data_IF_305721288287
#
_entry.id   IF_305721288287
#
_cell.length_a   1.000
_cell.length_b   1.000
_cell.length_c   1.000
_cell.angle_alpha   90.00
_cell.angle_beta   90.00
_cell.angle_gamma   90.00
#
_symmetry.space_group_name_H-M   'P 1'
#
loop_
_entity.id
_entity.type
_entity.pdbx_description
1 polymer ?
#
# COMPACT_ATOMS: atom_id res chain seq x y z
N UNK A 1 -4.64 -17.07 -105.60
CA UNK A 1 -4.96 -18.12 -104.50
C UNK A 1 -4.00 -17.79 -103.73
N UNK A 2 -4.64 -16.89 -102.39
CA UNK A 2 -4.12 -16.91 -101.04
C UNK A 2 -4.21 -17.88 -100.14
N UNK A 3 -2.98 -18.19 -99.06
CA UNK A 3 -3.76 -19.15 -98.06
C UNK A 3 -3.94 -18.57 -96.66
N UNK A 4 -5.13 -19.07 -96.04
CA UNK A 4 -5.43 -19.05 -94.67
C UNK A 4 -4.52 -18.71 -93.79
N UNK A 5 -4.00 -18.07 -93.47
CA UNK A 5 -2.84 -17.71 -92.25
C UNK A 5 -3.41 -17.28 -90.81
N UNK A 6 -5.23 -17.78 -90.27
CA UNK A 6 -5.70 -17.26 -89.13
C UNK A 6 -5.76 -18.39 -88.25
N UNK A 7 -5.37 -19.33 -88.23
CA UNK A 7 -5.57 -20.73 -87.35
C UNK A 7 -4.31 -20.78 -85.74
N UNK A 8 -3.10 -20.39 -86.23
CA UNK A 8 -2.07 -20.49 -85.59
C UNK A 8 -1.84 -19.92 -84.04
N UNK A 9 -2.57 -18.64 -83.86
CA UNK A 9 -2.40 -17.80 -82.66
C UNK A 9 -3.54 -18.05 -81.66
N UNK A 10 -4.66 -19.16 -81.53
CA UNK A 10 -5.40 -19.49 -80.52
C UNK A 10 -4.55 -20.71 -79.87
N UNK A 11 -3.69 -21.24 -80.75
CA UNK A 11 -3.23 -22.44 -80.00
C UNK A 11 -1.85 -22.20 -78.81
N UNK A 12 -1.34 -21.17 -79.39
CA UNK A 12 -0.77 -20.53 -77.97
C UNK A 12 -1.26 -20.14 -76.93
N UNK A 13 -2.54 -19.36 -76.91
CA UNK A 13 -3.16 -18.49 -75.69
C UNK A 13 -3.70 -20.31 -75.09
N UNK A 14 -4.35 -21.05 -75.71
CA UNK A 14 -4.69 -22.22 -74.74
C UNK A 14 -3.64 -23.21 -74.30
N UNK A 15 -2.74 -23.48 -74.78
CA UNK A 15 -1.90 -24.43 -74.19
C UNK A 15 -1.09 -23.02 -72.84
N UNK A 16 -0.67 -22.08 -72.88
CA UNK A 16 -0.74 -20.96 -71.97
C UNK A 16 -1.90 -20.90 -70.70
N UNK A 17 -2.89 -21.24 -71.15
CA UNK A 17 -4.49 -21.46 -70.36
C UNK A 17 -4.02 -22.66 -69.41
N UNK A 18 -4.00 -23.54 -70.03
CA UNK A 18 -4.01 -25.02 -69.65
C UNK A 18 -2.89 -25.02 -68.63
N UNK A 19 -1.95 -24.39 -68.83
CA UNK A 19 -0.46 -24.94 -67.87
C UNK A 19 -1.17 -23.62 -66.60
N UNK A 20 -1.68 -22.51 -66.98
CA UNK A 20 -1.91 -21.42 -65.76
C UNK A 20 -3.07 -22.84 -64.95
N UNK A 21 -3.72 -23.43 -65.70
CA UNK A 21 -5.01 -23.95 -65.05
C UNK A 21 -4.74 -25.34 -63.99
N UNK A 22 -3.63 -25.70 -64.50
CA UNK A 22 -3.50 -27.37 -64.11
C UNK A 22 -1.94 -26.76 -62.82
N UNK A 23 -1.88 -25.53 -63.15
CA UNK A 23 -0.28 -25.11 -61.92
C UNK A 23 -1.61 -24.64 -60.95
N UNK A 24 -2.74 -23.91 -61.15
CA UNK A 24 -3.63 -23.43 -60.28
C UNK A 24 -4.22 -24.98 -59.04
N UNK A 25 -4.51 -26.22 -60.19
CA UNK A 25 -5.40 -27.17 -59.63
C UNK A 25 -4.26 -27.90 -59.02
N UNK A 26 -3.20 -27.99 -59.09
CA UNK A 26 -2.02 -28.75 -58.38
C UNK A 26 -1.05 -27.97 -57.82
N UNK A 27 -1.58 -26.80 -57.13
CA UNK A 27 -1.39 -25.76 -55.79
C UNK A 27 -1.63 -26.29 -54.28
N UNK A 28 -0.36 -27.66 -54.33
CA UNK A 28 -1.18 -28.25 -52.72
C UNK A 28 -1.30 -26.46 -51.39
N UNK A 29 -2.24 -26.90 -50.35
CA UNK A 29 -1.96 -26.00 -49.20
C UNK A 29 -1.20 -26.15 -48.80
N UNK A 30 -0.08 -25.03 -48.65
CA UNK A 30 1.01 -24.76 -47.51
C UNK A 30 0.71 -24.72 -46.12
N UNK A 31 0.66 -26.12 -45.96
CA UNK A 31 0.20 -25.85 -44.29
C UNK A 31 2.02 -25.18 -43.85
N UNK A 32 1.19 -23.81 -43.13
CA UNK A 32 1.69 -22.65 -42.22
C UNK A 32 1.99 -23.87 -41.25
N UNK A 33 3.02 -24.69 -40.91
CA UNK A 33 3.61 -25.29 -39.45
C UNK A 33 3.85 -23.93 -38.06
N UNK A 34 3.28 -24.30 -37.25
CA UNK A 34 3.13 -23.41 -36.26
C UNK A 34 3.25 -24.37 -35.04
N UNK A 35 4.50 -23.32 -34.27
CA UNK A 35 4.95 -24.08 -33.11
C UNK A 35 4.58 -23.33 -32.02
N UNK A 36 4.46 -23.79 -30.66
CA UNK A 36 4.06 -23.25 -29.47
C UNK A 36 4.90 -22.85 -28.77
N UNK A 37 6.10 -22.31 -28.37
CA UNK A 37 7.33 -22.23 -27.37
C UNK A 37 6.73 -22.00 -26.29
N UNK A 38 7.44 -22.51 -25.26
CA UNK A 38 7.10 -22.17 -23.21
C UNK A 38 7.90 -22.18 -23.04
N UNK A 39 8.91 -21.27 -22.17
CA UNK A 39 9.65 -20.71 -21.15
C UNK A 39 9.59 -21.15 -19.45
N UNK A 40 9.67 -22.47 -19.22
CA UNK A 40 9.29 -22.13 -17.70
C UNK A 40 10.49 -21.81 -16.62
N UNK A 41 10.14 -20.70 -16.01
CA UNK A 41 11.12 -19.86 -14.94
C UNK A 41 10.60 -20.15 -13.81
N UNK A 42 11.74 -20.63 -12.87
CA UNK A 42 11.47 -21.21 -11.62
C UNK A 42 12.52 -20.62 -10.29
N UNK A 43 12.01 -19.77 -9.69
CA UNK A 43 12.70 -18.93 -8.64
C UNK A 43 12.20 -19.28 -7.50
N UNK A 44 12.97 -19.66 -6.61
CA UNK A 44 12.86 -20.23 -5.31
C UNK A 44 14.18 -19.36 -4.43
N UNK A 45 13.81 -18.98 -3.80
CA UNK A 45 14.92 -18.11 -2.53
C UNK A 45 14.53 -18.16 -1.09
N UNK A 46 15.78 -18.20 -0.09
CA UNK A 46 15.12 -18.30 1.00
C UNK A 46 16.39 -17.54 1.82
N UNK A 47 15.69 -17.51 2.61
CA UNK A 47 16.81 -16.53 3.88
C UNK A 47 16.31 -16.45 5.38
N UNK A 48 17.61 -16.49 6.16
CA UNK A 48 17.26 -16.75 7.83
C UNK A 48 17.92 -15.74 8.13
N UNK A 49 17.33 -15.06 9.58
CA UNK A 49 18.51 -14.25 9.86
C UNK A 49 18.37 -14.54 11.02
N UNK A 50 19.34 -14.01 11.96
CA UNK A 50 19.40 -14.21 13.75
C UNK A 50 20.23 -12.36 14.02
N UNK A 51 19.94 -12.15 14.90
CA UNK A 51 19.87 -10.71 15.32
C UNK A 51 19.78 -10.93 16.53
N UNK A 52 21.41 -10.68 17.29
CA UNK A 52 21.02 -10.76 18.89
C UNK A 52 22.11 -9.50 19.06
N UNK A 53 22.11 -8.50 20.30
CA UNK A 53 22.52 -7.86 20.54
C UNK A 53 22.19 -7.38 21.71
N UNK A 54 23.50 -6.38 22.54
CA UNK A 54 23.59 -5.89 23.83
C UNK A 54 23.55 -4.66 23.45
N UNK A 55 23.05 -3.72 24.24
CA UNK A 55 22.92 -2.21 24.94
C UNK A 55 22.58 -1.86 26.13
N UNK A 56 23.61 -0.98 26.73
CA UNK A 56 24.27 -1.04 28.20
C UNK A 56 24.40 0.41 28.20
N UNK A 57 24.06 0.91 29.28
CA UNK A 57 24.58 2.82 29.96
C UNK A 57 24.31 2.74 31.10
N UNK A 58 25.30 3.54 31.58
CA UNK A 58 25.80 4.43 32.45
C UNK A 58 25.78 5.46 32.83
N UNK A 59 25.12 6.27 33.86
CA UNK A 59 25.16 7.88 34.19
C UNK A 59 25.10 8.47 35.64
N UNK A 60 26.07 9.28 35.44
CA UNK A 60 26.39 10.00 37.05
C UNK A 60 25.70 11.60 36.72
N UNK A 61 26.54 12.08 37.87
CA UNK A 61 26.14 13.74 37.64
C UNK A 61 26.98 14.18 37.09
N UNK A 62 26.72 14.48 35.73
CA UNK A 62 27.84 14.67 34.55
C UNK A 62 29.11 14.17 33.54
N UNK A 63 28.12 12.95 33.77
CA UNK A 63 29.22 11.91 32.62
C UNK A 63 28.04 10.83 32.36
N UNK A 64 28.56 10.28 31.27
CA UNK A 64 27.79 8.98 30.91
C UNK A 64 28.56 8.12 29.77
N UNK A 65 28.11 6.74 30.12
CA UNK A 65 28.50 6.00 28.86
C UNK A 65 27.32 5.12 28.24
N UNK A 66 27.57 4.89 26.80
CA UNK A 66 26.54 4.21 26.36
C UNK A 66 27.45 3.26 24.98
N UNK A 67 26.55 1.64 25.29
CA UNK A 67 27.03 0.78 24.88
C UNK A 67 26.14 0.12 23.61
N UNK A 68 26.81 -0.04 22.16
CA UNK A 68 25.36 -0.46 21.84
C UNK A 68 24.79 0.25 20.95
N UNK A 69 23.61 0.21 19.57
CA UNK A 69 22.94 0.38 19.06
C UNK A 69 21.86 -0.06 18.50
N UNK A 70 20.71 0.79 17.89
CA UNK A 70 19.70 -0.12 17.47
C UNK A 70 20.02 -1.63 17.08
N UNK A 71 18.99 -2.57 16.78
CA UNK A 71 19.35 -3.57 16.07
C UNK A 71 19.30 -3.04 14.38
N UNK A 72 20.61 -3.74 13.96
CA UNK A 72 20.91 -3.73 12.62
C UNK A 72 20.28 -4.58 11.70
N UNK A 73 19.43 -4.27 11.13
CA UNK A 73 18.17 -5.18 10.10
C UNK A 73 19.09 -5.67 9.20
N UNK A 74 19.19 -6.75 9.19
CA UNK A 74 19.89 -8.06 7.99
C UNK A 74 19.68 -7.39 6.40
N UNK A 75 20.60 -6.87 5.46
CA UNK A 75 20.00 -6.38 4.47
C UNK A 75 19.53 -7.36 3.31
N UNK A 76 19.31 -8.54 3.43
CA UNK A 76 18.60 -9.59 2.47
C UNK A 76 17.37 -10.33 3.25
N UNK A 77 17.25 -10.43 4.74
CA UNK A 77 16.26 -11.13 5.42
C UNK A 77 14.94 -9.71 5.69
N UNK A 78 13.72 -9.86 5.12
CA UNK A 78 13.19 -8.80 5.76
C UNK A 78 12.59 -9.05 7.09
N UNK A 79 13.47 -9.12 7.90
CA UNK A 79 13.32 -8.93 9.47
C UNK A 79 12.42 -7.97 10.18
N UNK A 80 11.58 -8.34 10.38
CA UNK A 80 10.57 -7.37 11.26
C UNK A 80 11.04 -6.82 12.66
N UNK A 81 11.74 -5.37 12.43
CA UNK A 81 12.45 -4.70 13.91
C UNK A 81 11.46 -4.72 15.02
N UNK A 82 10.51 -4.80 15.31
CA UNK A 82 9.74 -5.05 15.98
C UNK A 82 9.14 -6.61 16.25
N UNK A 83 9.67 -7.53 15.56
CA UNK A 83 9.28 -9.00 15.76
C UNK A 83 10.38 -9.78 16.74
N UNK A 84 11.51 -9.36 17.53
CA UNK A 84 12.36 -9.74 18.28
C UNK A 84 12.10 -9.69 19.73
N UNK A 85 12.40 -10.49 20.21
CA UNK A 85 12.51 -10.12 21.74
C UNK A 85 13.16 -9.41 22.62
N UNK A 86 13.12 -8.53 23.46
CA UNK A 86 13.43 -7.46 24.37
C UNK A 86 13.67 -7.83 25.55
N UNK A 87 14.73 -8.16 26.32
CA UNK A 87 14.53 -8.01 27.49
C UNK A 87 15.44 -6.93 28.61
N UNK A 88 15.33 -6.56 29.34
CA UNK A 88 16.20 -5.76 29.61
C UNK A 88 15.55 -4.83 30.92
N UNK A 89 16.59 -4.15 31.80
CA UNK A 89 16.17 -3.65 32.85
C UNK A 89 16.51 -2.75 33.59
N UNK A 90 16.56 -1.44 34.40
CA UNK A 90 17.01 -0.16 34.46
C UNK A 90 17.09 -0.16 35.92
N UNK A 91 18.36 0.24 36.34
CA UNK A 91 18.85 0.65 38.03
C UNK A 91 18.86 1.90 38.24
N UNK A 92 18.38 2.63 39.72
CA UNK A 92 18.91 3.80 39.74
C UNK A 92 18.99 3.81 40.86
N UNK A 93 20.74 4.31 41.48
CA UNK A 93 20.69 4.32 42.86
C UNK A 93 22.23 5.46 43.04
N UNK A 94 21.74 6.13 44.36
CA UNK A 94 23.23 6.97 44.89
C UNK A 94 23.27 7.86 43.62
N UNK A 95 22.69 8.80 43.01
CA UNK A 95 23.13 9.78 41.92
C UNK A 95 23.75 8.90 40.43
N UNK A 96 23.36 7.92 40.70
CA UNK A 96 23.55 7.20 39.36
C UNK A 96 22.37 6.41 38.77
N UNK A 97 22.65 6.09 37.24
CA UNK A 97 21.42 5.52 36.79
C UNK A 97 22.03 4.66 36.11
N UNK A 98 21.65 3.29 35.29
CA UNK A 98 21.98 2.59 34.59
C UNK A 98 21.14 1.77 33.95
N UNK A 99 21.22 1.19 32.74
CA UNK A 99 20.26 -0.02 32.08
C UNK A 99 21.18 -0.81 31.14
N UNK A 100 20.40 -1.75 31.08
CA UNK A 100 21.17 -3.10 30.62
C UNK A 100 19.84 -3.74 29.37
N UNK A 101 20.08 -3.90 28.09
CA UNK A 101 18.79 -4.16 27.20
C UNK A 101 20.03 -5.75 26.45
N UNK A 102 19.18 -6.50 26.31
CA UNK A 102 19.66 -7.80 24.96
C UNK A 102 18.21 -8.14 23.97
N UNK A 103 18.46 -7.84 22.65
CA UNK A 103 17.62 -7.86 21.97
C UNK A 103 17.84 -9.17 21.48
N UNK A 104 16.72 -10.22 20.84
CA UNK A 104 17.06 -11.25 20.06
C UNK A 104 16.18 -11.35 18.75
N UNK A 105 16.00 -11.57 18.01
CA UNK A 105 15.43 -11.89 16.84
C UNK A 105 15.76 -12.88 15.99
N UNK A 106 14.55 -13.65 15.29
CA UNK A 106 15.27 -14.63 14.45
C UNK A 106 13.97 -14.26 13.17
N UNK A 107 14.43 -15.04 12.18
CA UNK A 107 13.06 -15.10 11.15
C UNK A 107 13.75 -15.95 9.89
N UNK A 108 12.52 -16.77 9.34
CA UNK A 108 12.82 -17.03 7.64
C UNK A 108 12.11 -16.63 6.93
N UNK A 109 12.47 -15.99 5.44
CA UNK A 109 11.84 -15.94 5.03
C UNK A 109 11.68 -17.00 3.95
N UNK A 110 11.20 -17.57 2.77
CA UNK A 110 11.02 -18.25 1.61
C UNK A 110 10.05 -18.03 0.71
N UNK A 111 10.56 -17.71 -0.25
CA UNK A 111 10.11 -17.31 -1.65
C UNK A 111 9.90 -18.21 -2.70
N UNK A 112 8.94 -18.84 -3.24
CA UNK A 112 8.98 -19.58 -4.22
C UNK A 112 8.05 -18.57 -5.49
N UNK A 113 8.32 -18.44 -6.72
CA UNK A 113 8.50 -18.02 -8.02
C UNK A 113 8.16 -18.74 -8.90
N UNK A 114 7.06 -19.15 -9.74
CA UNK A 114 6.95 -20.24 -10.74
C UNK A 114 6.03 -19.36 -12.48
N UNK A 115 6.99 -18.78 -13.31
CA UNK A 115 6.42 -18.23 -14.81
C UNK A 115 6.62 -19.32 -15.59
N UNK A 116 5.23 -19.42 -16.91
CA UNK A 116 5.54 -20.33 -17.42
C UNK A 116 4.89 -19.39 -18.82
N UNK A 117 5.92 -18.30 -19.52
CA UNK A 117 5.41 -17.41 -20.78
C UNK A 117 5.35 -18.74 -21.76
N UNK A 118 4.15 -19.06 -22.88
CA UNK A 118 3.92 -19.28 -23.82
C UNK A 118 3.83 -18.54 -25.13
N UNK A 119 4.54 -18.65 -26.30
CA UNK A 119 3.98 -18.02 -27.27
C UNK A 119 3.82 -19.14 -29.01
N UNK A 120 2.89 -18.68 -29.21
CA UNK A 120 2.88 -19.43 -30.55
C UNK A 120 2.73 -18.93 -31.97
N UNK A 121 4.10 -19.11 -32.80
CA UNK A 121 4.77 -18.79 -33.28
C UNK A 121 4.57 -18.99 -35.21
N UNK A 122 4.54 -18.97 -36.16
CA UNK A 122 4.46 -19.93 -37.53
C UNK A 122 6.33 -20.44 -37.30
N UNK A 123 6.47 -21.12 -38.62
CA UNK A 123 7.94 -21.43 -38.56
C UNK A 123 8.91 -20.23 -39.28
N UNK A 124 9.91 -20.19 -39.05
CA UNK A 124 10.59 -18.84 -39.22
C UNK A 124 10.17 -17.63 -39.00
N UNK A 125 8.79 -16.99 -38.02
CA UNK A 125 8.51 -16.44 -37.35
C UNK A 125 9.42 -15.61 -36.28
N UNK A 126 9.42 -14.66 -35.84
CA UNK A 126 9.68 -14.22 -34.66
C UNK A 126 8.40 -13.87 -34.23
N UNK A 127 8.57 -14.09 -32.37
CA UNK A 127 7.54 -14.07 -31.56
C UNK A 127 8.37 -13.73 -30.33
N UNK A 128 7.61 -12.49 -29.53
CA UNK A 128 8.14 -11.89 -28.67
C UNK A 128 7.20 -11.65 -27.02
N UNK A 129 7.15 -12.25 -25.78
CA UNK A 129 5.69 -12.00 -24.94
C UNK A 129 6.80 -10.96 -23.68
N UNK A 130 6.16 -10.07 -23.28
CA UNK A 130 6.79 -9.62 -22.32
C UNK A 130 5.59 -9.15 -21.33
N UNK A 131 5.59 -8.98 -20.11
CA UNK A 131 4.84 -8.85 -19.02
C UNK A 131 5.84 -8.10 -18.40
N UNK A 132 5.67 -7.15 -18.36
CA UNK A 132 6.70 -5.78 -17.42
C UNK A 132 6.05 -4.74 -17.48
N UNK A 133 6.21 -3.97 -16.31
CA UNK A 133 5.75 -2.58 -16.38
C UNK A 133 7.32 -1.77 -16.01
N UNK A 134 6.83 -0.87 -17.74
CA UNK A 134 7.95 -0.07 -18.24
C UNK A 134 7.57 1.19 -16.75
N UNK A 135 8.84 1.50 -16.23
CA UNK A 135 8.83 3.06 -15.65
C UNK A 135 9.56 3.92 -16.31
N UNK A 136 9.55 4.66 -16.96
CA UNK A 136 10.37 5.96 -17.39
C UNK A 136 11.60 6.46 -16.32
N UNK A 137 12.24 6.75 -16.74
CA UNK A 137 13.22 7.73 -15.88
C UNK A 137 13.58 8.78 -16.96
N UNK A 138 14.43 9.69 -16.22
CA UNK A 138 14.81 11.17 -16.80
C UNK A 138 16.44 10.77 -17.38
N UNK A 139 16.64 10.30 -18.41
CA UNK A 139 18.15 10.32 -18.98
C UNK A 139 18.90 11.44 -19.04
N UNK A 140 18.13 12.21 -19.48
CA UNK A 140 18.83 13.93 -19.52
C UNK A 140 17.91 14.98 -19.39
N UNK A 141 18.61 15.78 -18.74
CA UNK A 141 18.13 17.60 -18.85
C UNK A 141 18.72 17.91 -19.92
N UNK A 142 17.89 18.72 -21.06
CA UNK A 142 18.56 19.64 -21.68
C UNK A 142 18.75 21.21 -21.39
N UNK A 143 19.26 21.88 -21.03
CA UNK A 143 19.52 22.70 -20.35
C UNK A 143 19.27 24.14 -21.58
N UNK A 144 17.99 24.75 -21.05
CA UNK A 144 17.81 25.75 -21.91
C UNK A 144 18.78 27.14 -20.84
N UNK A 145 19.27 27.24 -22.26
CA UNK A 145 19.85 28.42 -21.85
C UNK A 145 19.41 30.02 -22.47
N UNK A 146 18.76 31.21 -21.58
CA UNK A 146 17.89 31.83 -21.90
C UNK A 146 16.39 31.79 -20.95
N UNK A 147 15.82 33.16 -20.70
CA UNK A 147 14.46 33.22 -20.18
C UNK A 147 13.23 32.46 -20.45
N UNK A 148 13.66 31.29 -20.93
CA UNK A 148 12.59 30.40 -21.02
C UNK A 148 12.57 29.64 -20.13
N UNK A 149 10.95 29.66 -19.38
CA UNK A 149 10.46 28.75 -17.89
C UNK A 149 10.39 27.09 -18.34
N UNK A 150 11.51 26.69 -17.52
CA UNK A 150 11.54 25.33 -17.43
C UNK A 150 10.09 24.71 -16.69
N UNK A 151 9.66 23.36 -16.94
CA UNK A 151 8.23 22.97 -16.66
C UNK A 151 8.66 23.01 -15.51
N UNK A 152 10.55 22.32 -14.60
CA UNK A 152 10.56 21.81 -13.54
C UNK A 152 10.55 23.08 -12.55
N UNK A 153 10.72 24.15 -12.95
CA UNK A 153 10.68 25.77 -12.43
C UNK A 153 9.06 25.90 -11.88
N UNK A 154 8.30 26.07 -13.01
CA UNK A 154 6.62 25.93 -12.78
C UNK A 154 6.26 24.82 -11.54
N UNK A 155 6.87 23.54 -11.57
CA UNK A 155 6.42 22.34 -10.67
C UNK A 155 6.69 23.21 -9.04
N UNK A 156 8.25 23.37 -9.62
CA UNK A 156 9.13 23.81 -7.64
C UNK A 156 8.17 24.99 -7.44
N UNK A 157 8.31 26.05 -8.06
CA UNK A 157 7.26 27.00 -7.32
C UNK A 157 5.60 26.54 -7.11
N UNK A 158 4.72 25.89 -7.89
CA UNK A 158 3.94 25.14 -7.13
C UNK A 158 4.40 24.31 -5.98
N UNK A 159 4.98 23.80 -5.74
CA UNK A 159 5.42 23.03 -4.27
C UNK A 159 5.85 23.94 -3.27
N UNK A 160 6.21 24.98 -3.24
CA UNK A 160 6.54 26.17 -3.05
C UNK A 160 5.59 26.52 -2.22
N UNK A 161 4.28 26.88 -3.40
CA UNK A 161 3.22 27.61 -2.69
C UNK A 161 2.80 26.71 -2.27
N UNK A 162 2.10 25.41 -2.10
CA UNK A 162 1.74 24.46 -1.40
C UNK A 162 2.58 24.68 0.27
N UNK A 163 3.55 24.10 0.30
CA UNK A 163 4.42 24.62 1.29
C UNK A 163 4.00 25.88 2.12
N UNK A 164 4.24 26.56 1.42
CA UNK A 164 3.65 28.10 2.17
C UNK A 164 2.14 27.87 2.31
N UNK A 165 1.20 27.27 1.70
CA UNK A 165 0.17 27.39 1.79
C UNK A 165 -0.40 26.69 3.49
N UNK A 166 0.78 25.26 3.47
CA UNK A 166 0.66 24.67 4.15
C UNK A 166 0.90 24.85 5.90
N UNK A 167 1.31 26.80 6.20
CA UNK A 167 1.64 26.98 7.45
C UNK A 167 0.32 27.79 7.65
N UNK A 168 -0.61 27.98 8.52
CA UNK A 168 -1.08 28.88 9.77
C UNK A 168 -0.09 28.65 10.91
N UNK A 169 0.74 29.49 10.88
CA UNK A 169 1.26 29.53 12.44
C UNK A 169 0.00 29.97 13.10
N UNK A 170 -0.30 29.34 14.03
CA UNK A 170 -1.62 30.35 15.29
C UNK A 170 -0.88 31.63 15.60
N UNK A 171 -0.91 33.02 15.20
CA UNK A 171 -0.72 34.21 15.68
C UNK A 171 -1.12 33.81 17.49
N UNK A 172 -0.50 34.48 18.45
CA UNK A 172 -0.57 34.63 19.47
C UNK A 172 -1.51 35.47 19.56
N UNK A 173 -2.59 35.61 20.09
CA UNK A 173 -3.85 36.55 20.62
C UNK A 173 -3.38 36.67 22.04
N UNK A 174 -2.81 37.94 22.57
CA UNK A 174 -3.11 38.27 23.72
C UNK A 174 -4.37 38.85 24.09
N UNK A 175 -4.71 37.95 24.86
CA UNK A 175 -5.78 38.22 26.08
C UNK A 175 -6.34 36.83 26.56
N UNK A 176 -5.76 36.67 27.80
CA UNK A 176 -6.54 35.59 29.11
C UNK A 176 -5.44 35.17 30.08
N UNK A 177 -5.55 35.84 31.30
CA UNK A 177 -4.86 35.33 32.13
C UNK A 177 -5.78 33.94 32.89
N UNK A 178 -5.18 33.03 32.00
CA UNK A 178 -5.76 31.04 32.58
C UNK A 178 -5.09 31.07 33.40
N UNK A 179 -5.61 31.07 34.79
CA UNK A 179 -5.33 30.71 36.65
C UNK A 179 -4.72 29.16 35.74
N UNK A 180 -3.90 28.77 36.60
CA UNK A 180 -3.35 27.38 36.89
C UNK A 180 -4.11 25.96 37.05
N UNK A 181 -4.98 25.79 37.48
CA UNK A 181 -6.08 25.41 37.56
C UNK A 181 -6.76 24.50 35.97
N UNK A 182 -7.05 25.29 35.18
CA UNK A 182 -7.45 25.19 33.90
C UNK A 182 -6.47 24.39 33.24
N UNK A 183 -5.25 24.61 33.20
CA UNK A 183 -4.22 24.18 32.78
C UNK A 183 -3.85 22.35 33.02
N UNK A 184 -4.51 22.11 33.83
CA UNK A 184 -4.41 20.85 34.39
C UNK A 184 -5.80 19.57 33.31
N UNK A 185 -7.09 20.83 33.82
CA UNK A 185 -7.95 19.81 32.54
C UNK A 185 -7.80 20.12 31.20
N UNK A 186 -7.04 20.37 30.75
CA UNK A 186 -6.39 20.89 28.98
C UNK A 186 -5.68 19.78 28.90
N UNK A 187 -4.63 19.19 30.12
CA UNK A 187 -3.92 18.19 29.90
C UNK A 187 -4.15 16.72 29.76
N UNK A 188 -5.62 16.36 30.48
CA UNK A 188 -6.41 15.44 30.60
C UNK A 188 -7.08 15.38 29.20
N UNK A 189 -7.42 16.23 28.24
CA UNK A 189 -8.00 15.66 27.19
C UNK A 189 -6.92 15.49 26.15
N UNK A 190 -5.97 15.95 26.14
CA UNK A 190 -4.81 15.87 25.24
C UNK A 190 -3.75 14.42 25.23
N UNK A 191 -4.02 13.71 26.48
CA UNK A 191 -3.83 12.30 26.64
C UNK A 191 -4.69 10.77 26.30
N UNK A 192 -5.91 11.43 25.97
CA UNK A 192 -6.93 10.06 25.15
C UNK A 192 -6.75 10.10 23.96
N UNK A 193 -5.69 10.92 23.01
CA UNK A 193 -5.96 10.60 21.54
C UNK A 193 -4.60 10.21 21.25
N UNK A 194 -3.92 9.17 21.64
CA UNK A 194 -2.45 8.75 21.35
C UNK A 194 -2.27 6.83 21.22
N UNK A 195 -3.44 6.51 20.97
CA UNK A 195 -3.47 5.05 20.63
C UNK A 195 -4.24 4.74 19.67
N UNK A 196 -2.95 4.51 18.36
CA UNK A 196 -2.98 3.28 17.38
C UNK A 196 -2.08 4.02 16.25
N UNK A 197 -1.25 3.26 15.90
CA UNK A 197 -0.11 4.27 15.33
C UNK A 197 1.45 3.52 14.98
N UNK A 198 1.23 2.51 14.38
CA UNK A 198 2.87 1.66 15.36
C UNK A 198 2.72 0.19 13.81
N UNK A 199 1.85 0.38 12.68
CA UNK A 199 2.36 -0.52 11.54
C UNK A 199 2.25 0.31 10.23
N UNK A 200 3.09 0.15 9.43
CA UNK A 200 3.74 0.71 8.37
C UNK A 200 3.14 -0.59 7.54
N UNK A 201 1.95 0.19 6.75
CA UNK A 201 1.14 -0.39 5.69
C UNK A 201 2.15 0.53 4.59
N UNK A 202 2.84 -0.58 3.70
CA UNK A 202 3.36 -0.06 2.95
C UNK A 202 2.94 0.97 1.78
N UNK A 203 3.44 2.09 1.69
CA UNK A 203 2.68 3.10 0.71
C UNK A 203 2.78 2.78 -0.32
N UNK A 204 1.03 2.53 -0.75
CA UNK A 204 0.95 2.32 -2.12
C UNK A 204 0.81 3.47 -2.76
N UNK A 205 1.80 3.51 -3.97
CA UNK A 205 1.57 4.21 -5.11
C UNK A 205 0.58 5.17 -5.22
N UNK A 206 0.65 6.26 -5.57
CA UNK A 206 -0.77 7.40 -5.78
C UNK A 206 -1.19 6.46 -7.37
N UNK A 207 -0.01 6.04 -8.36
CA UNK A 207 -0.64 5.24 -9.45
C UNK A 207 -1.24 3.90 -9.53
N UNK A 208 -1.76 3.66 -8.14
CA UNK A 208 -2.76 2.19 -8.10
C UNK A 208 -4.20 2.69 -7.53
N UNK A 209 -4.17 3.87 -7.63
CA UNK A 209 -5.88 4.38 -7.44
C UNK A 209 -6.64 4.46 -8.49
N UNK A 210 -7.11 3.65 -9.55
CA UNK A 210 -8.36 4.51 -9.83
C UNK A 210 -9.06 5.45 -9.62
N UNK A 211 -8.47 6.60 -10.03
CA UNK A 211 -9.57 7.48 -9.18
C UNK A 211 -10.96 7.49 -9.16
N UNK A 212 -11.43 6.98 -7.68
CA UNK A 212 -12.92 6.48 -7.21
C UNK A 212 -13.85 7.54 -7.20
N UNK A 213 -14.67 7.32 -8.15
CA UNK A 213 -15.85 8.35 -8.48
C UNK A 213 -16.03 9.45 -7.20
N UNK A 214 -16.31 10.44 -7.22
CA UNK A 214 -16.74 11.12 -5.61
C UNK A 214 -17.74 10.52 -5.49
N UNK A 215 -18.88 10.39 -6.24
CA UNK A 215 -20.22 9.73 -5.96
C UNK A 215 -20.18 7.81 -5.43
N UNK A 216 -19.11 7.35 -5.48
CA UNK A 216 -18.54 5.95 -5.07
C UNK A 216 -17.93 6.18 -3.66
N UNK A 217 -17.53 7.63 -3.47
CA UNK A 217 -16.60 7.11 -2.39
C UNK A 217 -17.62 8.01 -1.09
N UNK A 218 -18.98 8.61 -1.87
CA UNK A 218 -20.19 8.86 -0.87
C UNK A 218 -20.79 7.95 -0.95
N UNK A 219 -21.04 6.97 -1.54
CA UNK A 219 -21.76 5.49 -1.13
C UNK A 219 -21.35 4.55 -0.31
N UNK A 220 -19.90 4.54 -0.58
CA UNK A 220 -18.86 4.14 0.83
C UNK A 220 -19.09 4.45 2.23
N UNK A 221 -19.07 5.59 2.04
CA UNK A 221 -19.35 6.08 3.60
C UNK A 221 -20.88 6.27 3.99
N UNK A 222 -21.71 6.69 3.08
CA UNK A 222 -23.17 5.97 3.51
C UNK A 222 -23.07 4.45 4.16
N UNK A 223 -22.71 3.57 3.29
CA UNK A 223 -22.42 2.27 3.49
C UNK A 223 -21.68 2.18 4.98
N UNK A 224 -20.66 2.52 5.32
CA UNK A 224 -20.09 2.46 6.62
C UNK A 224 -20.73 3.09 7.80
N UNK A 225 -21.65 3.98 7.72
CA UNK A 225 -22.40 4.75 8.69
C UNK A 225 -23.82 4.16 8.72
N UNK A 226 -24.09 3.14 8.01
CA UNK A 226 -24.89 2.85 7.73
C UNK A 226 -24.59 1.38 8.76
N UNK A 227 -23.87 1.08 8.76
CA UNK A 227 -23.19 -0.36 9.23
C UNK A 227 -23.07 -0.28 10.73
N UNK A 228 -22.01 0.77 11.20
CA UNK A 228 -22.43 1.35 11.70
C UNK A 228 -23.34 1.58 12.93
N UNK A 229 -24.29 2.35 12.74
CA UNK A 229 -25.87 2.50 13.27
C UNK A 229 -26.17 1.30 13.78
N UNK A 230 -26.34 0.00 12.77
CA UNK A 230 -26.51 -1.22 13.32
C UNK A 230 -25.63 -1.60 14.29
N UNK A 231 -24.82 -1.76 14.27
CA UNK A 231 -23.68 -2.55 15.04
C UNK A 231 -23.95 -1.57 16.62
N UNK A 232 -24.24 -0.43 16.48
CA UNK A 232 -24.46 0.12 17.65
C UNK A 232 -26.04 -0.38 18.67
N UNK A 233 -27.07 -0.44 17.58
CA UNK A 233 -28.50 -0.60 17.92
C UNK A 233 -28.24 -2.28 18.59
N UNK A 234 -27.50 -2.99 17.80
CA UNK A 234 -26.87 -4.84 18.40
C UNK A 234 -26.60 -4.79 19.93
N UNK A 235 -25.37 -3.60 20.27
CA UNK A 235 -24.66 -3.11 22.05
C UNK A 235 -26.02 -2.86 22.73
N UNK A 236 -26.86 -1.56 22.27
CA UNK A 236 -27.98 -1.50 23.07
C UNK A 236 -28.77 -2.23 22.90
N UNK A 237 -29.34 -3.05 22.31
CA UNK A 237 -30.41 -3.96 22.48
C UNK A 237 -29.99 -5.44 23.61
N UNK A 238 -28.45 -5.42 23.33
CA UNK A 238 -28.22 -6.80 24.14
C UNK A 238 -28.09 -5.70 25.64
N UNK A 239 -27.09 -5.16 25.41
CA UNK A 239 -27.43 -4.37 26.91
C UNK A 239 -29.11 -4.41 27.87
N UNK A 240 -29.76 -4.15 26.97
CA UNK A 240 -31.46 -3.81 27.50
C UNK A 240 -32.23 -5.25 27.68
N UNK A 241 -31.14 -6.57 26.81
CA UNK A 241 -31.32 -7.79 27.76
C UNK A 241 -31.29 -8.29 28.66
N UNK A 242 -29.50 -7.98 29.05
CA UNK A 242 -28.95 -8.15 30.11
C UNK A 242 -29.17 -7.23 31.31
N UNK A 243 -30.05 -5.94 31.12
CA UNK A 243 -30.73 -5.77 32.27
C UNK A 243 -31.85 -6.22 33.13
N UNK A 244 -32.38 -6.78 31.82
CA UNK A 244 -33.84 -7.41 32.12
C UNK A 244 -33.20 -8.53 32.88
N UNK A 245 -32.46 -9.21 32.66
CA UNK A 245 -31.58 -10.57 33.32
C UNK A 245 -31.03 -10.01 35.00
N UNK A 246 -31.03 -8.92 34.86
CA UNK A 246 -30.02 -8.20 36.43
C UNK A 246 -28.44 -8.35 36.43
N UNK A 247 -28.00 -8.61 35.36
CA UNK A 247 -26.84 -8.76 34.90
C UNK A 247 -25.91 -6.73 34.32
N UNK A 248 -26.27 -6.02 35.48
CA UNK A 248 -26.15 -4.61 35.58
C UNK A 248 -24.45 -3.80 35.12
N UNK A 249 -23.62 -5.06 35.73
CA UNK A 249 -22.56 -4.66 35.47
C UNK A 249 -22.00 -5.00 33.71
N UNK A 250 -22.79 -6.07 33.54
CA UNK A 250 -22.33 -6.11 32.15
C UNK A 250 -22.88 -5.47 30.91
N UNK A 251 -24.01 -4.62 31.25
CA UNK A 251 -24.82 -4.22 30.47
C UNK A 251 -24.57 -2.57 30.31
N UNK A 252 -23.93 -2.31 31.24
CA UNK A 252 -22.83 -0.92 31.38
C UNK A 252 -21.05 -1.13 30.52
N UNK A 253 -20.98 -2.34 30.14
CA UNK A 253 -20.04 -2.37 29.43
C UNK A 253 -20.25 -2.35 27.99
N UNK A 254 -21.66 -3.09 27.54
CA UNK A 254 -22.06 -2.99 26.19
C UNK A 254 -22.40 -1.36 25.94
N UNK A 255 -22.99 -0.95 27.02
CA UNK A 255 -23.45 0.66 26.68
C UNK A 255 -22.32 1.43 26.89
N UNK A 256 -20.78 1.29 27.62
CA UNK A 256 -19.81 1.64 27.07
C UNK A 256 -18.92 1.60 25.66
N UNK A 257 -19.58 0.34 25.29
CA UNK A 257 -18.69 0.23 23.67
C UNK A 257 -19.55 1.12 22.74
N UNK A 258 -21.14 1.20 23.08
CA UNK A 258 -21.53 1.69 21.86
C UNK A 258 -21.47 3.32 22.25
N UNK A 259 -21.20 3.75 23.16
CA UNK A 259 -20.68 5.23 23.58
C UNK A 259 -19.29 5.94 22.39
N UNK A 260 -18.44 4.79 22.71
CA UNK A 260 -17.37 4.99 21.72
C UNK A 260 -17.26 4.96 20.69
N UNK A 261 -18.40 3.95 20.57
CA UNK A 261 -18.68 4.19 18.62
C UNK A 261 -19.80 5.47 18.14
N UNK A 262 -20.52 5.59 18.52
CA UNK A 262 -21.44 6.92 18.27
C UNK A 262 -20.59 7.90 17.81
N UNK A 263 -21.29 7.65 16.67
CA UNK A 263 -20.61 9.34 15.56
C UNK A 263 -21.59 10.70 15.84
N UNK A 264 -22.67 10.54 16.61
CA UNK A 264 -23.44 11.48 16.28
C UNK A 264 -23.10 11.99 17.94
N UNK A 265 -23.66 13.13 18.34
CA UNK A 265 -23.57 13.94 19.63
C UNK A 265 -24.71 13.76 20.24
N UNK A 266 -26.04 13.50 19.99
CA UNK A 266 -26.96 13.23 20.13
C UNK A 266 -27.35 11.15 20.54
N UNK A 267 -26.83 10.86 20.03
CA UNK A 267 -26.09 9.38 20.44
C UNK A 267 -25.58 9.06 21.66
N UNK A 268 -24.54 9.25 21.77
CA UNK A 268 -23.57 9.46 22.86
C UNK A 268 -24.12 9.76 23.68
N UNK A 269 -24.97 11.35 24.11
CA UNK A 269 -26.00 11.86 25.13
C UNK A 269 -26.57 10.80 25.45
N UNK A 270 -27.86 10.75 24.54
CA UNK A 270 -28.68 8.57 24.84
C UNK A 270 -27.77 7.38 25.49
N UNK A 271 -26.80 6.98 24.96
CA UNK A 271 -26.32 6.51 25.85
C UNK A 271 -25.56 6.75 26.94
N UNK A 272 -25.33 7.78 27.24
CA UNK A 272 -24.48 8.49 28.13
C UNK A 272 -25.82 8.64 29.64
N UNK A 273 -26.48 9.00 29.31
CA UNK A 273 -27.83 8.77 30.11
C UNK A 273 -28.41 7.46 30.48
N UNK A 274 -28.43 6.58 29.82
CA UNK A 274 -29.03 5.43 29.74
C UNK A 274 -27.63 4.81 31.19
N UNK A 275 -26.52 4.87 30.51
CA UNK A 275 -25.47 4.88 31.62
C UNK A 275 -25.43 5.04 32.96
N UNK A 276 -25.79 6.15 33.11
CA UNK A 276 -25.98 7.13 34.04
C UNK A 276 -27.52 6.35 34.91
N UNK A 277 -28.54 5.96 34.53
CA UNK A 277 -29.54 5.01 34.99
C UNK A 277 -29.21 3.80 35.99
N UNK A 278 -28.05 3.68 35.60
CA UNK A 278 -27.44 2.30 35.92
C UNK A 278 -26.26 2.06 36.92
N UNK A 279 -26.49 3.38 37.34
CA UNK A 279 -25.63 3.28 38.90
C UNK A 279 -26.05 3.35 39.54
#
# INVERSE_FOLDING_TARGET
MRPKSGLMTNAKAFKVGLVVAIGWLVAEPAFAQQTTVTAPLQGNSSGFYEGIGTQWGISGKGWFFQFGGPPVQPPFAAGDPNGGANFGGGFRSGGMSGFFRLYADQGSSRSSSSAAPSVTIPNGGQGFFSDTVQRPFVMGLVPVVGDAESPLHEKLSRLQSERSAASPMPQPHEDEVATKEDLILKRSETVAASESGGGAAAGRSTAERGDVSVAEIREQKRRAEEARLVEIRELVAKADTLVSEGKTSVARSYLKMAERKAASEEERVAIAKRLAELK
#
